data_IF_744665469972
#
_entry.id   IF_744665469972
#
_cell.length_a   1.000
_cell.length_b   1.000
_cell.length_c   1.000
_cell.angle_alpha   90.00
_cell.angle_beta   90.00
_cell.angle_gamma   90.00
#
_symmetry.space_group_name_H-M   'P 1'
#
loop_
_entity.id
_entity.type
_entity.pdbx_description
1 polymer ?
#
# COMPACT_ATOMS: atom_id res chain seq x y z
N UNK A 1 2.55 -11.59 -14.87
CA UNK A 1 1.58 -12.27 -14.43
C UNK A 1 1.78 -12.89 -13.37
N UNK A 2 0.79 -13.06 -12.16
CA UNK A 2 1.45 -14.27 -10.75
C UNK A 2 0.90 -15.67 -11.64
N UNK A 3 1.31 -16.43 -11.44
CA UNK A 3 1.12 -17.58 -11.41
C UNK A 3 0.30 -18.25 -10.35
N UNK A 4 -1.08 -18.19 -10.51
CA UNK A 4 -1.90 -18.69 -9.08
C UNK A 4 -1.74 -20.00 -8.72
N UNK A 5 -1.34 -20.79 -9.44
CA UNK A 5 -1.14 -22.12 -9.33
C UNK A 5 0.04 -22.54 -8.44
N UNK A 6 1.16 -22.16 -8.10
CA UNK A 6 2.02 -21.97 -7.09
C UNK A 6 1.98 -21.10 -6.02
N UNK A 7 1.10 -19.88 -5.79
CA UNK A 7 1.06 -18.74 -4.91
C UNK A 7 0.08 -19.51 -4.02
N UNK A 8 1.13 -19.26 -2.59
CA UNK A 8 0.59 -19.19 -1.23
C UNK A 8 -0.87 -18.86 -1.21
N UNK A 9 -1.39 -18.02 -0.98
CA UNK A 9 -2.41 -17.36 -1.35
C UNK A 9 -3.29 -17.50 -2.19
N UNK A 10 -3.50 -18.66 -2.98
CA UNK A 10 -4.39 -19.06 -4.23
C UNK A 10 -5.73 -19.50 -3.22
N UNK A 11 -5.85 -19.62 -2.21
CA UNK A 11 -6.99 -20.60 -1.84
C UNK A 11 -7.68 -19.59 -1.47
N UNK A 12 -6.90 -18.14 -0.47
CA UNK A 12 -7.55 -16.93 -0.14
C UNK A 12 -7.92 -16.18 -0.78
N UNK A 13 -7.28 -16.24 -2.13
CA UNK A 13 -7.70 -15.33 -3.37
C UNK A 13 -8.86 -15.24 -4.17
N UNK A 14 -9.07 -16.82 -4.24
CA UNK A 14 -10.09 -17.23 -4.42
C UNK A 14 -11.32 -17.06 -3.44
N UNK A 15 -11.34 -17.47 -1.81
CA UNK A 15 -12.15 -17.59 -1.30
C UNK A 15 -12.82 -15.90 -1.00
N UNK A 16 -11.64 -15.04 -0.96
CA UNK A 16 -11.56 -13.24 -0.91
C UNK A 16 -12.45 -12.51 -2.30
N UNK A 17 -12.24 -13.33 -3.41
CA UNK A 17 -13.03 -12.93 -4.61
C UNK A 17 -13.93 -13.21 -4.56
N UNK A 18 -14.77 -14.22 -4.25
CA UNK A 18 -15.92 -14.93 -4.62
C UNK A 18 -16.94 -14.96 -3.38
N UNK A 19 -17.11 -16.03 -2.61
CA UNK A 19 -17.45 -16.49 -1.41
C UNK A 19 -17.35 -15.46 -0.14
N UNK A 20 -16.64 -14.83 0.26
CA UNK A 20 -16.21 -13.90 0.90
C UNK A 20 -15.49 -13.08 1.03
N UNK A 21 -15.93 -12.32 -0.40
CA UNK A 21 -15.28 -10.99 -0.79
C UNK A 21 -15.83 -9.91 0.36
N UNK A 22 -14.66 -9.12 0.67
CA UNK A 22 -14.27 -8.32 1.92
C UNK A 22 -13.37 -7.33 1.60
N UNK A 23 -14.22 -5.52 2.19
CA UNK A 23 -12.88 -4.95 1.96
C UNK A 23 -12.67 -4.63 3.76
N UNK A 24 -12.15 -3.96 4.47
CA UNK A 24 -11.10 -3.63 5.34
C UNK A 24 -11.10 -2.12 6.04
N UNK A 25 -10.44 -1.23 6.62
CA UNK A 25 -10.41 -0.19 6.96
C UNK A 25 -9.59 -0.07 8.71
N UNK A 26 -8.79 0.54 8.38
CA UNK A 26 -7.91 0.19 9.92
C UNK A 26 -7.00 2.55 9.65
N UNK A 27 -7.02 3.06 11.08
CA UNK A 27 -6.61 4.34 11.20
C UNK A 27 -5.56 3.94 12.02
N UNK A 28 -4.62 5.02 11.69
CA UNK A 28 -3.55 4.77 13.18
C UNK A 28 -3.11 6.88 13.06
N UNK A 29 -2.37 6.93 14.40
CA UNK A 29 -1.56 8.04 15.02
C UNK A 29 -0.28 8.12 14.83
N UNK A 30 0.07 8.07 13.74
CA UNK A 30 1.39 8.35 12.88
C UNK A 30 2.30 9.08 13.69
N UNK A 31 3.10 8.95 14.41
CA UNK A 31 4.39 10.53 14.82
C UNK A 31 5.19 11.12 13.74
N UNK A 32 4.99 12.38 13.31
CA UNK A 32 5.78 12.92 12.46
C UNK A 32 6.51 13.88 12.10
N UNK A 33 6.61 14.23 13.50
CA UNK A 33 7.75 15.20 14.71
C UNK A 33 8.64 15.23 13.99
N UNK A 34 9.63 14.36 13.66
CA UNK A 34 10.75 14.10 12.72
C UNK A 34 10.49 14.25 11.47
N UNK A 35 9.62 14.15 10.99
CA UNK A 35 9.07 14.13 9.47
C UNK A 35 8.90 15.83 8.84
N UNK A 36 7.90 16.54 9.61
CA UNK A 36 7.30 17.76 9.60
C UNK A 36 8.78 18.61 9.84
N UNK A 37 9.87 18.50 11.17
CA UNK A 37 11.11 19.17 10.96
C UNK A 37 11.51 19.45 9.51
N UNK A 38 12.00 17.86 8.92
CA UNK A 38 13.08 17.89 7.83
C UNK A 38 12.22 18.66 7.04
N UNK A 39 10.46 18.70 6.53
CA UNK A 39 10.53 19.15 5.66
C UNK A 39 10.81 20.87 5.45
N UNK A 40 10.43 21.48 6.91
CA UNK A 40 10.34 22.77 6.99
C UNK A 40 11.38 23.19 6.79
N UNK A 41 12.52 22.42 7.45
CA UNK A 41 13.79 22.89 7.36
C UNK A 41 14.34 22.78 5.71
N UNK A 42 13.89 22.24 4.50
CA UNK A 42 14.43 22.37 3.59
C UNK A 42 13.25 22.54 2.65
N UNK A 43 12.19 23.41 3.35
CA UNK A 43 11.21 24.47 2.51
C UNK A 43 10.84 23.46 1.73
N UNK A 44 10.37 22.15 1.80
CA UNK A 44 9.59 21.50 0.49
C UNK A 44 7.83 21.74 1.39
N UNK A 45 7.06 21.36 0.49
CA UNK A 45 5.75 21.30 0.47
C UNK A 45 5.73 19.93 1.09
N UNK A 46 4.99 19.60 2.34
CA UNK A 46 4.44 18.65 3.25
C UNK A 46 3.62 17.29 2.47
N UNK A 47 2.65 17.95 1.34
CA UNK A 47 1.63 17.08 0.76
C UNK A 47 2.35 16.27 -0.24
N UNK A 48 2.65 16.83 -1.49
CA UNK A 48 3.63 15.85 -1.78
C UNK A 48 5.00 15.11 -1.35
N UNK A 49 5.87 15.73 -0.18
CA UNK A 49 6.47 14.90 0.36
C UNK A 49 6.21 13.54 0.84
N UNK A 50 4.92 13.48 1.87
CA UNK A 50 4.05 12.57 2.00
C UNK A 50 3.76 11.59 0.96
N UNK A 51 3.02 12.34 0.15
CA UNK A 51 2.25 11.21 -0.91
C UNK A 51 3.90 10.56 -1.79
N UNK A 52 4.95 11.21 -1.63
CA UNK A 52 6.07 9.97 -2.12
C UNK A 52 6.38 9.39 -1.32
N UNK A 53 6.45 9.19 -0.33
CA UNK A 53 6.88 8.12 0.83
C UNK A 53 5.76 7.22 0.74
N UNK A 54 4.81 7.31 0.32
CA UNK A 54 3.77 6.12 0.43
C UNK A 54 4.08 5.86 -1.23
N UNK A 55 4.30 6.76 -2.03
CA UNK A 55 4.52 5.99 -3.67
C UNK A 55 5.61 5.08 -3.26
N UNK A 56 6.37 5.30 -2.56
CA UNK A 56 7.61 4.43 -2.44
C UNK A 56 7.58 3.02 -1.83
N UNK A 57 6.83 3.07 -0.41
CA UNK A 57 5.88 1.76 -0.26
C UNK A 57 5.04 1.24 -1.24
N UNK A 58 3.99 1.84 -1.56
CA UNK A 58 3.55 1.00 -3.03
C UNK A 58 4.07 0.58 -3.64
N UNK A 59 5.29 1.17 -3.95
CA UNK A 59 6.10 0.41 -5.03
C UNK A 59 7.23 -0.44 -4.98
N UNK A 60 7.74 -0.47 -3.29
CA UNK A 60 8.19 -1.77 -2.24
C UNK A 60 7.83 -2.92 -2.71
N UNK A 61 6.51 -3.10 -2.55
CA UNK A 61 5.88 -4.40 -2.44
C UNK A 61 4.83 -4.57 -3.24
N UNK A 62 4.70 -6.08 -4.15
CA UNK A 62 3.89 -6.35 -4.83
C UNK A 62 2.54 -6.34 -4.74
N UNK A 63 2.36 -6.89 -3.25
CA UNK A 63 0.71 -6.93 -3.05
C UNK A 63 -0.50 -5.70 -3.22
N UNK A 64 0.41 -4.51 -3.22
CA UNK A 64 -0.20 -2.74 -3.14
C UNK A 64 -0.25 -2.79 -4.65
N UNK A 65 0.29 -3.39 -5.96
CA UNK A 65 0.38 -3.29 -7.31
C UNK A 65 -0.64 -4.13 -8.14
N UNK A 66 -1.44 -4.91 -7.09
CA UNK A 66 -1.68 -6.42 -8.08
C UNK A 66 -3.29 -5.57 -8.75
N UNK A 67 -3.62 -5.95 -10.10
CA UNK A 67 -4.64 -5.48 -10.90
C UNK A 67 -5.24 -7.08 -11.57
N UNK A 68 -6.30 -6.80 -11.97
CA UNK A 68 -6.95 -7.80 -13.25
C UNK A 68 -6.94 -7.14 -14.12
N UNK A 69 -6.36 -8.06 -15.26
CA UNK A 69 -5.81 -7.26 -16.68
C UNK A 69 -5.72 -8.46 -17.40
N UNK A 70 -6.11 -8.66 -18.94
CA UNK A 70 -6.18 -9.10 -20.19
C UNK A 70 -4.65 -9.20 -20.77
#
# INVERSE_FOLDING_TARGET
TVDISQWHRKEHFEAFQSVAQCTYNQTVQLDITAFLKTVKKNKHKFYPAFIHILARLMNAHPEFRMTMKD
#
